data_IF_422451609922
#
_entry.id   IF_422451609922
#
_cell.length_a   1.000
_cell.length_b   1.000
_cell.length_c   1.000
_cell.angle_alpha   90.00
_cell.angle_beta   90.00
_cell.angle_gamma   90.00
#
_symmetry.space_group_name_H-M   'P 1'
#
loop_
_entity.id
_entity.type
_entity.pdbx_description
1 polymer ?
#
# COMPACT_ATOMS: atom_id res chain seq x y z
N UNK A 1 -7.50 15.47 -27.30
CA UNK A 1 -8.68 14.64 -26.38
C UNK A 1 -8.55 12.98 -25.99
N UNK A 2 -8.46 12.46 -27.50
CA UNK A 2 -8.66 11.06 -27.41
C UNK A 2 -7.50 10.33 -27.15
N UNK A 3 -6.53 10.72 -27.40
CA UNK A 3 -5.28 10.11 -27.31
C UNK A 3 -5.07 9.92 -25.61
N UNK A 4 -5.49 10.80 -25.05
CA UNK A 4 -5.44 10.89 -23.77
C UNK A 4 -6.61 9.84 -22.78
N UNK A 5 -7.67 9.65 -23.91
CA UNK A 5 -8.38 8.34 -23.42
C UNK A 5 -8.27 7.14 -23.63
N UNK A 6 -7.47 6.99 -24.87
CA UNK A 6 -6.99 5.76 -25.02
C UNK A 6 -5.69 5.72 -24.45
N UNK A 7 -4.91 6.05 -23.90
CA UNK A 7 -4.03 5.88 -23.06
C UNK A 7 -4.43 5.55 -21.93
N UNK A 8 -5.39 5.90 -20.87
CA UNK A 8 -5.64 5.85 -19.94
C UNK A 8 -6.19 4.31 -20.04
N UNK A 9 -7.25 4.35 -20.84
CA UNK A 9 -8.10 2.91 -21.35
C UNK A 9 -6.83 1.43 -21.07
N UNK A 10 -5.59 1.89 -21.85
CA UNK A 10 -4.43 0.86 -22.23
C UNK A 10 -4.22 0.35 -20.46
N UNK A 11 -3.63 1.48 -19.85
CA UNK A 11 -3.08 1.70 -17.99
C UNK A 11 -4.09 1.10 -17.35
N UNK A 12 -5.50 1.40 -17.32
CA UNK A 12 -6.38 0.86 -16.47
C UNK A 12 -6.02 -0.73 -16.73
N UNK A 13 -6.23 -1.53 -18.19
CA UNK A 13 -6.20 -2.88 -18.89
C UNK A 13 -4.83 -3.60 -17.80
N UNK A 14 -3.74 -3.18 -18.12
CA UNK A 14 -2.73 -3.65 -17.80
C UNK A 14 -2.70 -3.39 -16.43
N UNK A 15 -3.32 -2.38 -15.08
CA UNK A 15 -3.61 -2.23 -13.83
C UNK A 15 -3.68 -3.45 -13.65
N UNK A 16 -5.08 -3.87 -14.45
CA UNK A 16 -6.56 -5.04 -13.99
C UNK A 16 -5.54 -6.00 -13.90
N UNK A 17 -4.89 -6.46 -15.29
CA UNK A 17 -4.02 -7.80 -15.61
C UNK A 17 -2.68 -7.60 -14.94
N UNK A 18 -2.41 -6.90 -14.26
CA UNK A 18 -1.38 -7.27 -13.13
C UNK A 18 -1.96 -7.28 -11.67
N UNK A 19 -3.56 -7.11 -11.23
CA UNK A 19 -4.27 -7.00 -10.67
C UNK A 19 -4.39 -8.53 -10.29
N UNK A 20 -5.04 -9.01 -11.50
CA UNK A 20 -5.46 -10.17 -11.68
C UNK A 20 -4.39 -10.89 -11.39
N UNK A 21 -3.02 -10.95 -11.66
CA UNK A 21 -1.95 -11.95 -12.04
C UNK A 21 -1.54 -11.73 -9.71
N UNK A 22 -1.31 -11.07 -9.47
CA UNK A 22 -1.28 -10.77 -7.73
C UNK A 22 -2.15 -11.54 -7.25
N UNK A 23 -3.42 -11.56 -7.44
CA UNK A 23 -4.38 -12.49 -6.94
C UNK A 23 -4.45 -13.43 -7.02
N UNK A 24 -4.49 -14.04 -8.28
CA UNK A 24 -3.88 -15.69 -8.68
C UNK A 24 -2.35 -15.71 -7.91
N UNK A 25 -1.63 -15.48 -7.96
CA UNK A 25 -0.07 -15.60 -6.96
C UNK A 25 -0.76 -15.54 -5.74
N UNK A 26 -1.35 -14.79 -4.70
CA UNK A 26 -1.17 -14.73 -3.37
C UNK A 26 -2.36 -15.77 -2.96
N UNK A 27 -3.21 -16.43 -4.05
CA UNK A 27 -4.53 -17.06 -3.58
C UNK A 27 -3.29 -18.84 -3.87
N UNK A 28 -2.71 -18.99 -4.80
CA UNK A 28 -1.95 -20.28 -4.93
C UNK A 28 -1.09 -20.43 -3.75
N UNK A 29 -0.19 -19.45 -3.40
CA UNK A 29 0.27 -19.14 -2.17
C UNK A 29 -0.15 -19.72 -0.93
N UNK A 30 -1.32 -19.00 -0.54
CA UNK A 30 -1.99 -18.79 0.67
C UNK A 30 -2.67 -20.26 1.13
N UNK A 31 -2.93 -21.10 -0.16
CA UNK A 31 -3.33 -22.87 -0.79
C UNK A 31 -2.15 -23.26 -0.15
N UNK A 32 -1.21 -23.01 -1.07
CA UNK A 32 0.22 -24.11 0.02
C UNK A 32 0.30 -23.57 1.60
N UNK A 33 0.87 -22.71 1.61
CA UNK A 33 0.34 -22.42 3.05
C UNK A 33 -0.66 -22.82 4.22
N UNK A 34 -2.01 -23.20 3.90
CA UNK A 34 -3.01 -23.72 4.34
C UNK A 34 -2.40 -24.90 4.41
N UNK A 35 -1.81 -25.78 3.21
CA UNK A 35 -2.13 -27.18 3.20
C UNK A 35 -0.89 -27.37 4.42
N UNK A 36 0.18 -26.95 4.45
CA UNK A 36 1.26 -26.77 4.92
C UNK A 36 0.79 -26.83 6.51
N UNK A 37 -0.10 -26.00 7.22
CA UNK A 37 -0.25 -25.81 8.00
C UNK A 37 -1.56 -26.97 8.41
N UNK A 38 -2.14 -27.40 8.14
CA UNK A 38 -3.17 -28.48 8.20
C UNK A 38 -2.31 -29.97 7.98
N UNK A 39 -0.77 -30.36 7.65
CA UNK A 39 -0.36 -30.89 7.65
C UNK A 39 0.38 -31.72 9.32
N UNK A 40 -0.01 -30.60 10.01
CA UNK A 40 0.29 -30.90 11.50
C UNK A 40 2.00 -30.81 11.93
N UNK A 41 3.24 -31.12 10.95
CA UNK A 41 4.02 -31.28 11.38
C UNK A 41 4.74 -30.35 11.48
N UNK A 42 4.64 -28.92 11.96
CA UNK A 42 5.34 -27.72 12.26
C UNK A 42 5.27 -27.32 13.49
N UNK A 43 6.30 -26.98 13.76
CA UNK A 43 7.00 -26.00 15.12
C UNK A 43 5.97 -25.06 15.21
N UNK A 44 5.89 -24.71 16.56
CA UNK A 44 5.15 -23.42 16.95
C UNK A 44 6.15 -22.31 16.46
N UNK A 45 7.02 -22.15 15.99
CA UNK A 45 7.47 -21.12 15.43
C UNK A 45 7.62 -20.62 14.19
N UNK A 46 7.36 -22.09 13.15
CA UNK A 46 7.37 -22.07 11.88
C UNK A 46 6.06 -21.74 11.51
N UNK A 47 4.75 -22.11 12.73
CA UNK A 47 3.46 -21.99 12.41
C UNK A 47 3.25 -20.49 12.45
N UNK A 48 3.68 -19.64 13.62
CA UNK A 48 3.63 -18.47 13.43
C UNK A 48 4.32 -17.87 12.41
N UNK A 49 5.58 -17.94 11.58
CA UNK A 49 5.75 -17.47 10.43
C UNK A 49 5.41 -17.23 9.46
N UNK A 50 4.60 -19.18 9.30
CA UNK A 50 3.62 -19.02 8.14
C UNK A 50 2.11 -18.04 8.32
N UNK A 51 1.77 -18.05 9.55
CA UNK A 51 0.54 -16.68 9.68
C UNK A 51 1.24 -15.48 9.36
N UNK A 52 2.29 -14.84 9.59
CA UNK A 52 3.38 -13.56 9.54
C UNK A 52 2.91 -13.96 7.59
N UNK A 53 2.99 -14.75 7.01
CA UNK A 53 3.17 -14.61 5.60
C UNK A 53 1.81 -14.51 5.12
N UNK A 54 1.08 -15.10 5.92
CA UNK A 54 -0.64 -14.87 5.07
C UNK A 54 -0.94 -13.63 5.40
N UNK A 55 -0.69 -12.94 6.33
CA UNK A 55 -0.77 -11.47 6.63
C UNK A 55 -0.17 -10.76 5.53
N UNK A 56 0.96 -11.05 5.01
CA UNK A 56 1.69 -10.28 3.86
C UNK A 56 0.98 -10.39 2.60
N UNK A 57 0.56 -11.40 2.28
CA UNK A 57 -0.03 -12.11 1.08
C UNK A 57 -1.35 -11.36 1.00
N UNK A 58 -2.12 -11.15 1.90
CA UNK A 58 -3.56 -10.12 2.19
C UNK A 58 -3.25 -8.28 2.22
N UNK A 59 -1.79 -8.21 2.69
CA UNK A 59 -1.34 -6.65 2.39
C UNK A 59 -0.77 -6.36 0.70
N UNK A 60 -0.57 -7.63 0.45
CA UNK A 60 -0.10 -7.41 -1.24
C UNK A 60 -1.23 -7.53 -1.97
N UNK A 61 -2.21 -8.06 -1.89
CA UNK A 61 -3.15 -8.36 -2.77
C UNK A 61 -3.99 -6.96 -2.21
N UNK A 62 -4.12 -6.51 -0.87
CA UNK A 62 -5.05 -5.07 -1.33
C UNK A 62 -4.03 -4.24 -1.86
N UNK A 63 -2.66 -4.20 -1.74
CA UNK A 63 -2.18 -3.49 -2.82
C UNK A 63 -2.44 -3.07 -4.38
N UNK A 64 -2.56 -4.52 -4.66
CA UNK A 64 -2.84 -4.39 -5.91
C UNK A 64 -4.25 -4.49 -6.23
N UNK A 65 -5.35 -4.10 -5.52
CA UNK A 65 -7.02 -3.75 -5.50
C UNK A 65 -6.78 -2.40 -5.49
N UNK A 66 -6.41 -1.67 -4.29
CA UNK A 66 -6.44 -0.48 -4.08
C UNK A 66 -5.55 0.36 -5.30
N UNK A 67 -4.44 -0.08 -6.10
CA UNK A 67 -4.03 0.52 -7.34
C UNK A 67 -4.81 0.39 -8.21
N UNK A 68 -5.66 -1.16 -8.65
CA UNK A 68 -6.93 -0.79 -9.93
C UNK A 68 -7.95 0.56 -9.11
N UNK A 69 -8.26 0.69 -8.11
CA UNK A 69 -9.08 1.46 -7.86
C UNK A 69 -8.59 3.11 -8.34
N UNK A 70 -7.46 3.38 -7.44
CA UNK A 70 -6.94 4.61 -8.14
C UNK A 70 -6.57 4.92 -9.74
N UNK A 71 -6.70 3.82 -10.53
CA UNK A 71 -6.85 3.79 -11.63
C UNK A 71 -7.90 4.21 -12.38
N UNK A 72 -9.16 3.97 -11.45
CA UNK A 72 -10.58 4.13 -11.89
C UNK A 72 -10.75 5.60 -11.86
N UNK A 73 -10.34 5.83 -10.26
CA UNK A 73 -10.42 7.58 -10.18
C UNK A 73 -9.93 8.12 -11.20
N UNK A 74 -8.54 8.08 -11.31
CA UNK A 74 -7.83 8.29 -12.36
C UNK A 74 -9.00 8.88 -14.09
N UNK A 75 -9.31 7.61 -14.32
CA UNK A 75 -10.53 7.26 -15.32
C UNK A 75 -11.42 8.20 -15.37
N UNK A 76 -12.47 8.30 -14.20
CA UNK A 76 -13.24 9.47 -13.70
C UNK A 76 -13.03 10.68 -13.80
N UNK A 77 -11.64 10.89 -13.46
CA UNK A 77 -11.32 12.43 -13.60
C UNK A 77 -11.24 12.98 -14.71
N UNK A 78 -11.14 11.99 -15.86
CA UNK A 78 -10.72 12.36 -17.02
C UNK A 78 -11.87 12.00 -18.02
N UNK A 79 -13.04 11.08 -18.11
CA UNK A 79 -14.36 11.47 -18.36
C UNK A 79 -15.05 12.13 -18.19
N UNK A 80 -14.96 12.47 -17.00
CA UNK A 80 -16.34 13.76 -16.42
C UNK A 80 -15.44 14.89 -16.18
N UNK A 81 -14.31 15.07 -17.03
CA UNK A 81 -13.90 16.43 -17.31
C UNK A 81 -13.43 17.09 -15.53
N UNK A 82 -13.05 16.54 -14.46
CA UNK A 82 -12.71 17.38 -13.47
C UNK A 82 -11.76 18.00 -13.30
N UNK A 83 -11.63 19.16 -12.65
CA UNK A 83 -10.73 19.64 -12.74
C UNK A 83 -10.43 20.36 -11.04
N UNK A 84 -10.08 20.05 -10.68
CA UNK A 84 -9.03 20.11 -9.55
C UNK A 84 -8.36 21.65 -9.39
N UNK A 85 -8.03 22.33 -8.24
CA UNK A 85 -7.55 23.48 -8.35
C UNK A 85 -5.60 22.86 -8.93
N UNK A 86 -4.78 24.05 -9.20
CA UNK A 86 -3.56 23.49 -9.17
C UNK A 86 -3.12 23.40 -7.37
N UNK A 87 -3.16 23.74 -6.88
CA UNK A 87 -2.68 23.59 -5.54
C UNK A 87 -3.17 21.78 -4.91
N UNK A 88 -4.70 21.78 -4.97
CA UNK A 88 -4.55 20.34 -4.97
C UNK A 88 -3.86 19.34 -5.72
N UNK A 89 -3.45 19.59 -6.86
CA UNK A 89 -3.29 18.35 -7.93
C UNK A 89 -1.44 18.53 -6.97
N UNK A 90 -0.99 19.66 -6.80
CA UNK A 90 0.50 19.63 -6.13
C UNK A 90 0.57 19.34 -4.74
N UNK A 91 -0.68 19.08 -3.78
CA UNK A 91 -0.66 18.33 -2.69
C UNK A 91 -1.39 17.02 -3.08
N UNK A 92 -1.71 16.95 -3.96
CA UNK A 92 -1.74 15.21 -4.05
C UNK A 92 -0.76 14.31 -4.27
N UNK A 93 0.06 15.07 -5.95
CA UNK A 93 1.61 14.94 -6.43
C UNK A 93 2.43 14.55 -4.97
N UNK A 94 2.32 15.94 -3.83
CA UNK A 94 3.05 14.99 -2.77
C UNK A 94 2.97 13.84 -1.71
N UNK A 95 1.84 13.55 -1.47
CA UNK A 95 1.31 12.79 -1.36
C UNK A 95 1.70 11.03 -2.20
N UNK A 96 1.10 11.27 -2.83
CA UNK A 96 1.69 10.00 -3.55
C UNK A 96 2.84 9.49 -4.64
N UNK A 97 3.90 10.97 -4.22
CA UNK A 97 5.92 10.68 -4.11
C UNK A 97 5.84 10.24 -2.85
N UNK A 98 5.12 10.59 -1.93
CA UNK A 98 5.27 10.01 -0.50
C UNK A 98 5.24 8.60 -0.39
N UNK A 99 4.04 8.14 -0.37
CA UNK A 99 3.59 7.11 -0.84
C UNK A 99 4.16 5.82 -1.84
N UNK A 100 5.14 6.10 -2.73
CA UNK A 100 6.08 5.71 -4.05
C UNK A 100 7.22 5.06 -2.94
N UNK A 101 7.64 6.53 -2.22
CA UNK A 101 9.27 6.22 -1.16
C UNK A 101 8.11 4.64 -0.49
N UNK A 102 7.56 4.83 0.09
CA UNK A 102 7.10 4.26 1.60
C UNK A 102 6.81 2.41 0.81
N UNK A 103 6.60 2.69 -0.50
CA UNK A 103 6.23 1.46 -0.90
C UNK A 103 7.58 0.90 -1.82
N UNK A 104 8.17 1.63 -1.81
CA UNK A 104 9.72 0.79 -2.32
C UNK A 104 10.73 0.55 -1.18
N UNK A 105 9.95 1.50 -0.58
CA UNK A 105 11.06 1.02 1.08
C UNK A 105 10.62 -0.43 1.77
N UNK A 106 9.01 -0.99 1.59
CA UNK A 106 8.56 -2.00 2.15
C UNK A 106 8.78 -2.52 1.42
N UNK A 107 9.04 -2.99 0.00
CA UNK A 107 9.73 -3.97 -0.63
C UNK A 107 10.98 -4.65 -1.00
N UNK A 108 11.83 -3.37 -0.08
CA UNK A 108 12.86 -3.72 0.12
C UNK A 108 13.07 -4.44 2.20
N UNK A 109 12.28 -3.98 2.41
CA UNK A 109 11.97 -4.74 3.39
C UNK A 109 11.96 -6.05 3.81
N UNK A 110 10.60 -6.47 2.82
CA UNK A 110 10.55 -7.98 2.37
C UNK A 110 11.74 -8.46 1.80
N UNK A 111 12.39 -8.04 1.01
CA UNK A 111 13.59 -8.41 0.38
C UNK A 111 14.90 -8.87 1.79
N UNK A 112 14.93 -8.62 2.56
CA UNK A 112 15.58 -8.74 3.79
C UNK A 112 16.57 -7.66 4.04
N UNK A 113 16.28 -6.46 2.81
CA UNK A 113 17.05 -4.83 3.40
C UNK A 113 17.10 -4.65 4.63
N UNK A 114 18.22 -4.62 5.52
CA UNK A 114 18.16 -4.19 7.25
C UNK A 114 18.46 -2.66 7.42
N UNK A 115 18.93 -1.83 5.81
CA UNK A 115 18.69 -0.64 5.96
C UNK A 115 17.26 -0.15 5.95
N UNK A 116 16.30 -0.80 6.02
CA UNK A 116 15.07 -0.14 5.90
C UNK A 116 14.52 0.05 7.43
N UNK A 117 13.96 1.17 8.02
CA UNK A 117 13.90 1.27 9.28
C UNK A 117 11.91 1.61 9.61
N UNK A 118 11.30 0.87 10.03
CA UNK A 118 9.89 0.88 10.01
C UNK A 118 9.49 2.35 10.37
N UNK A 119 9.97 2.95 11.25
CA UNK A 119 9.52 3.54 12.09
C UNK A 119 9.79 4.98 10.96
N UNK A 120 10.95 5.04 10.18
CA UNK A 120 10.79 5.70 8.62
C UNK A 120 9.73 5.91 8.13
N UNK A 121 9.16 4.69 7.88
CA UNK A 121 7.50 4.88 7.12
C UNK A 121 6.31 5.66 7.75
N UNK A 122 6.07 4.97 9.85
CA UNK A 122 5.58 5.27 10.09
C UNK A 122 5.48 7.06 9.74
N UNK A 123 6.71 7.39 10.25
CA UNK A 123 6.31 8.91 9.83
C UNK A 123 6.03 9.71 8.88
N UNK A 124 6.23 8.57 7.51
CA UNK A 124 5.65 9.04 6.62
C UNK A 124 4.48 8.76 6.19
N UNK A 125 3.95 7.52 7.26
CA UNK A 125 2.37 7.63 6.92
C UNK A 125 1.86 8.77 7.68
N UNK A 126 2.67 9.09 9.10
CA UNK A 126 1.62 10.37 9.24
C UNK A 126 1.78 11.57 8.98
N UNK A 127 3.01 12.01 8.26
CA UNK A 127 3.21 13.26 6.93
C UNK A 127 1.59 12.83 6.31
N UNK A 128 1.47 12.04 5.72
CA UNK A 128 0.34 11.42 4.49
C UNK A 128 -1.00 11.67 5.42
N UNK A 129 -1.22 11.47 6.47
CA UNK A 129 -2.71 11.61 7.31
C UNK A 129 -2.73 13.61 7.81
N UNK A 130 -1.35 13.92 8.40
CA UNK A 130 -1.67 15.15 8.62
C UNK A 130 -1.55 16.27 6.84
N UNK A 131 -0.79 15.42 5.61
CA UNK A 131 -1.33 16.09 4.50
C UNK A 131 -2.72 15.83 4.15
N UNK A 132 -3.51 14.52 4.05
CA UNK A 132 -4.90 14.49 3.93
C UNK A 132 -5.90 15.68 4.83
N UNK A 133 -5.55 15.30 6.25
CA UNK A 133 -6.55 16.29 7.31
C UNK A 133 -6.27 18.17 6.02
N UNK A 134 -5.10 18.57 5.97
CA UNK A 134 -4.78 19.38 5.18
C UNK A 134 -5.59 19.70 4.07
N UNK A 135 -5.38 19.15 3.24
CA UNK A 135 -5.94 19.06 1.91
C UNK A 135 -7.90 18.77 1.57
N UNK A 136 -8.07 18.14 3.14
CA UNK A 136 -9.65 18.15 2.86
C UNK A 136 -10.23 19.28 3.71
N UNK A 137 -9.60 20.10 4.13
CA UNK A 137 -9.96 21.26 5.10
C UNK A 137 -9.86 22.21 3.86
N UNK A 138 -8.47 22.44 3.09
CA UNK A 138 -8.17 23.15 2.00
C UNK A 138 -9.36 23.11 0.73
N UNK A 139 -10.04 21.76 0.62
CA UNK A 139 -11.01 21.47 -0.17
C UNK A 139 -12.28 22.29 0.75
N UNK A 140 -12.50 21.81 1.51
CA UNK A 140 -13.94 22.53 1.65
C UNK A 140 -14.02 24.16 1.73
N UNK A 141 -12.81 24.68 2.00
CA UNK A 141 -12.31 26.52 1.84
C UNK A 141 -12.75 26.35 0.56
N UNK A 142 -12.32 25.80 -0.56
CA UNK A 142 -12.26 25.72 -1.60
C UNK A 142 -13.51 26.30 -2.56
N UNK A 143 -14.33 24.99 -1.83
CA UNK A 143 -15.98 24.84 -2.77
C UNK A 143 -16.49 26.01 -1.65
N UNK A 144 -16.25 26.46 -0.58
CA UNK A 144 -17.32 27.45 -0.07
C UNK A 144 -16.81 28.72 -0.78
N UNK A 145 -16.06 29.09 -1.19
CA UNK A 145 -15.21 29.91 -2.10
C UNK A 145 -15.83 30.18 -3.45
N UNK A 146 -16.69 29.27 -3.72
CA UNK A 146 -16.83 29.15 -4.97
C UNK A 146 -15.96 28.54 -5.83
N UNK A 147 -14.58 28.44 -5.44
CA UNK A 147 -13.45 28.19 -6.58
C UNK A 147 -13.04 26.56 -7.21
N UNK A 148 -14.50 25.64 -5.93
CA UNK A 148 -14.37 24.21 -6.78
C UNK A 148 -16.01 24.13 -6.22
N UNK A 149 -16.56 23.05 -7.60
CA UNK A 149 -17.67 22.07 -7.55
C UNK A 149 -17.48 21.68 -5.95
N UNK A 150 -19.19 21.73 -5.70
CA UNK A 150 -19.40 20.80 -4.77
C UNK A 150 -19.03 19.37 -4.92
N UNK A 151 -19.25 18.85 -6.03
CA UNK A 151 -19.31 17.64 -7.11
C UNK A 151 -18.07 16.58 -6.40
N UNK A 152 -17.31 17.56 -6.58
CA UNK A 152 -15.65 17.01 -6.81
C UNK A 152 -15.18 16.99 -5.28
N UNK A 153 -15.86 16.95 -4.50
CA UNK A 153 -15.51 16.73 -3.09
C UNK A 153 -16.13 14.74 -2.73
N UNK A 154 -16.64 13.99 -3.73
CA UNK A 154 -16.85 12.57 -3.11
C UNK A 154 -15.85 12.20 -3.81
N UNK A 155 -15.21 12.40 -5.29
CA UNK A 155 -14.20 12.08 -6.29
C UNK A 155 -12.25 12.40 -5.05
N UNK A 156 -12.51 13.73 -4.80
CA UNK A 156 -11.14 14.00 -4.58
C UNK A 156 -11.21 13.28 -3.01
N UNK A 157 -12.05 13.35 -1.83
CA UNK A 157 -11.75 12.43 -0.84
C UNK A 157 -11.36 10.92 -1.03
N UNK A 158 -12.15 10.43 -2.04
CA UNK A 158 -11.80 9.01 -2.28
C UNK A 158 -10.49 8.68 -2.69
N UNK A 159 -9.75 9.63 -3.49
CA UNK A 159 -8.46 9.29 -3.90
C UNK A 159 -7.91 9.39 -2.30
N UNK A 160 -8.00 10.51 -1.75
CA UNK A 160 -6.93 10.56 -0.70
C UNK A 160 -7.48 9.22 0.38
N UNK A 161 -8.13 8.87 0.70
CA UNK A 161 -8.81 7.62 1.42
C UNK A 161 -7.87 6.54 1.30
N UNK A 162 -8.19 6.16 -0.73
CA UNK A 162 -7.47 5.48 -1.31
C UNK A 162 -5.63 5.26 -0.64
N UNK A 163 -5.20 6.65 -1.12
CA UNK A 163 -3.79 6.82 -0.20
C UNK A 163 -3.42 6.69 1.00
N UNK A 164 -4.28 7.04 2.04
CA UNK A 164 -3.95 6.48 3.35
C UNK A 164 -3.84 5.13 3.80
N UNK A 165 -4.90 4.18 2.72
CA UNK A 165 -4.84 2.49 2.78
C UNK A 165 -3.79 1.85 2.64
N UNK A 166 -3.33 2.63 1.06
CA UNK A 166 -2.23 2.02 0.32
C UNK A 166 -1.01 2.18 1.59
N UNK A 167 -0.86 3.75 2.35
CA UNK A 167 0.10 3.76 3.31
C UNK A 167 0.19 3.10 4.12
N UNK A 168 -0.93 2.55 4.85
CA UNK A 168 -1.25 1.77 6.09
C UNK A 168 -0.63 -0.02 5.66
N UNK A 169 -1.13 -0.49 4.12
CA UNK A 169 -0.70 -1.39 3.71
C UNK A 169 1.04 -1.61 4.08
N UNK A 170 1.73 -0.49 3.27
CA UNK A 170 2.92 -0.18 3.19
C UNK A 170 3.54 -0.07 4.84
N UNK A 171 3.48 0.28 5.41
CA UNK A 171 3.50 0.17 7.41
C UNK A 171 3.67 -1.30 7.88
N UNK A 172 2.40 -2.03 7.44
CA UNK A 172 2.13 -3.37 7.72
C UNK A 172 3.26 -4.34 7.23
N UNK A 173 3.29 -4.29 6.06
CA UNK A 173 4.16 -4.88 4.76
C UNK A 173 5.91 -5.02 5.66
N UNK A 174 6.13 -3.63 5.84
CA UNK A 174 7.49 -3.30 6.46
C UNK A 174 7.47 -4.18 7.69
N UNK A 175 6.53 -3.73 9.15
CA UNK A 175 6.61 -4.01 10.20
C UNK A 175 6.94 -5.62 10.38
N UNK A 176 5.76 -6.90 9.21
CA UNK A 176 6.07 -8.11 9.96
C UNK A 176 7.31 -8.34 8.76
N UNK A 177 7.98 -7.83 7.93
CA UNK A 177 9.56 -8.22 7.67
C UNK A 177 10.33 -8.03 8.46
N UNK A 178 10.28 -6.80 8.98
CA UNK A 178 11.12 -6.17 10.31
C UNK A 178 11.48 -8.04 11.36
N UNK A 179 9.77 -7.87 11.88
CA UNK A 179 9.69 -8.67 12.65
C UNK A 179 10.82 -10.01 12.67
N UNK A 180 9.81 -10.74 11.24
CA UNK A 180 10.19 -12.04 10.51
C UNK A 180 11.95 -12.09 10.86
N UNK A 181 12.76 -10.85 10.33
CA UNK A 181 14.28 -10.97 10.72
C UNK A 181 14.48 -10.81 11.72
N UNK A 182 14.41 -10.62 13.04
CA UNK A 182 14.37 -10.29 14.43
C UNK A 182 14.52 -11.79 14.91
N UNK A 183 13.30 -12.24 14.61
CA UNK A 183 13.12 -13.53 14.60
C UNK A 183 14.11 -14.68 13.93
N UNK A 184 14.59 -14.88 13.24
CA UNK A 184 15.29 -15.53 12.11
C UNK A 184 17.14 -15.27 13.01
N UNK A 185 17.22 -13.89 13.40
CA UNK A 185 18.78 -13.62 13.99
C UNK A 185 18.51 -14.28 15.46
N UNK A 186 17.54 -14.10 16.39
CA UNK A 186 17.38 -15.28 17.67
C UNK A 186 17.50 -16.70 17.12
N UNK A 187 17.43 -17.13 16.46
CA UNK A 187 17.47 -18.55 16.10
C UNK A 187 19.02 -18.69 15.48
N UNK A 188 19.62 -17.69 15.00
CA UNK A 188 21.22 -18.47 14.62
C UNK A 188 22.11 -18.12 15.57
N UNK A 189 21.82 -17.54 16.36
CA UNK A 189 22.62 -17.36 17.99
C UNK A 189 22.57 -18.67 18.30
N UNK A 190 23.92 -19.51 18.29
CA UNK A 190 23.76 -20.80 18.96
C UNK A 190 23.85 -20.31 20.43
N UNK A 191 23.46 -21.18 21.33
CA UNK A 191 23.73 -20.99 23.14
C UNK A 191 24.98 -21.26 23.00
N UNK A 192 25.44 -20.00 23.19
CA UNK A 192 26.75 -19.91 24.05
C UNK A 192 26.69 -19.77 25.52
N UNK A 193 25.95 -20.49 26.11
CA UNK A 193 26.36 -20.92 27.43
C UNK A 193 25.91 -22.23 27.86
N UNK A 194 26.64 -23.27 27.85
CA UNK A 194 27.20 -23.72 28.85
C UNK A 194 28.31 -24.65 28.63
N UNK A 195 29.54 -23.98 29.21
CA UNK A 195 30.80 -24.40 29.88
C UNK A 195 30.79 -23.78 31.16
N UNK A 196 30.46 -24.50 32.33
CA UNK A 196 30.60 -24.98 33.36
C UNK A 196 31.54 -26.42 33.99
#
# INVERSE_FOLDING_TARGET
>A
PEMSRGLGDVYKRQLQEKGLQIKKLTDQITEYLAALFSAGTMTEQQAAQTASLMYILSDVERMGTLSVEVAKCVQEKIENRYKYTPEAMEELQKSLKTLEKMFTDSIKALQGDKSVQTEKLIKRKDKIMDLDLKMRKAHVQRVNKGKCKASLTAPFTNILHLIDRMGNSCVNLADVASNEILSLIHISEPTRHLRI
#
